data_IF_769039798805
#
_entry.id   IF_769039798805
#
_cell.length_a   1.000
_cell.length_b   1.000
_cell.length_c   1.000
_cell.angle_alpha   90.00
_cell.angle_beta   90.00
_cell.angle_gamma   90.00
#
_symmetry.space_group_name_H-M   'P 1'
#
loop_
_entity.id
_entity.type
_entity.pdbx_description
1 polymer ?
#
# COMPACT_ATOMS: atom_id res chain seq x y z
N UNK A 1 -33.12 -73.80 -1.49
CA UNK A 1 -31.45 -74.12 -2.38
C UNK A 1 -31.13 -72.73 -2.16
N UNK A 2 -29.98 -71.61 -2.11
CA UNK A 2 -28.92 -70.96 -2.88
C UNK A 2 -29.65 -70.80 -4.02
N UNK A 3 -28.86 -69.97 -4.93
CA UNK A 3 -28.50 -68.61 -4.65
C UNK A 3 -29.04 -67.80 -5.66
N UNK A 4 -28.45 -66.50 -5.45
CA UNK A 4 -26.92 -65.15 -5.40
C UNK A 4 -27.14 -64.57 -6.41
N UNK A 5 -26.71 -63.37 -6.15
CA UNK A 5 -26.07 -62.44 -7.41
C UNK A 5 -27.05 -62.11 -8.74
N UNK A 6 -27.48 -60.89 -9.10
CA UNK A 6 -26.00 -59.71 -9.00
C UNK A 6 -27.26 -58.67 -10.37
N UNK A 7 -26.77 -57.30 -10.46
CA UNK A 7 -26.15 -56.26 -10.36
C UNK A 7 -26.85 -55.01 -10.43
N UNK A 8 -27.02 -53.45 -9.49
CA UNK A 8 -26.33 -52.41 -9.31
C UNK A 8 -25.88 -51.77 -10.21
N UNK A 9 -26.31 -50.50 -9.83
CA UNK A 9 -26.06 -49.06 -11.08
C UNK A 9 -26.45 -49.15 -11.90
N UNK A 10 -26.79 -47.24 -12.34
CA UNK A 10 -26.17 -46.16 -11.91
C UNK A 10 -27.66 -45.15 -12.21
N UNK A 11 -27.39 -43.78 -11.69
CA UNK A 11 -27.11 -42.94 -10.73
C UNK A 11 -27.20 -41.31 -10.83
N UNK A 12 -27.56 -40.58 -9.77
CA UNK A 12 -27.41 -38.82 -10.15
C UNK A 12 -28.52 -38.94 -9.99
N UNK A 13 -28.97 -37.04 -9.46
CA UNK A 13 -27.64 -36.21 -9.39
C UNK A 13 -29.02 -34.81 -8.60
N UNK A 14 -28.26 -34.81 -7.24
CA UNK A 14 -28.58 -33.12 -6.72
C UNK A 14 -29.79 -32.87 -6.25
N UNK A 15 -29.50 -32.24 -5.06
CA UNK A 15 -31.10 -31.99 -3.71
C UNK A 15 -30.61 -31.67 -2.59
N UNK A 16 -29.65 -31.16 -2.05
CA UNK A 16 -29.79 -30.86 -0.36
C UNK A 16 -29.93 -31.48 0.48
N UNK A 17 -29.29 -32.73 1.33
CA UNK A 17 -29.40 -33.12 2.31
C UNK A 17 -28.05 -33.30 3.15
N UNK A 18 -27.75 -32.27 3.76
CA UNK A 18 -25.86 -32.09 4.54
C UNK A 18 -26.08 -33.52 5.58
N UNK A 19 -25.95 -34.57 5.48
CA UNK A 19 -26.85 -35.73 6.87
C UNK A 19 -26.03 -35.61 8.02
N UNK A 20 -26.95 -35.03 9.19
CA UNK A 20 -26.71 -35.45 10.09
C UNK A 20 -27.06 -37.35 10.56
N UNK A 21 -25.38 -37.73 9.82
CA UNK A 21 -25.00 -39.59 10.22
C UNK A 21 -24.22 -38.98 10.71
N UNK A 22 -24.74 -39.52 12.39
CA UNK A 22 -23.93 -40.02 13.49
C UNK A 22 -23.15 -40.96 12.79
N UNK A 23 -21.84 -41.01 13.03
CA UNK A 23 -21.10 -42.58 12.39
C UNK A 23 -20.63 -43.33 13.31
N UNK A 24 -21.34 -44.30 13.38
CA UNK A 24 -20.90 -44.84 14.93
C UNK A 24 -19.68 -45.70 15.07
N UNK A 25 -18.67 -45.88 13.80
CA UNK A 25 -17.61 -46.49 13.37
C UNK A 25 -16.69 -46.22 14.91
N UNK A 26 -16.70 -45.03 14.92
CA UNK A 26 -16.00 -44.31 16.34
C UNK A 26 -16.25 -44.60 17.70
N UNK A 27 -17.39 -44.27 18.21
CA UNK A 27 -18.13 -44.84 19.55
C UNK A 27 -17.56 -45.86 20.27
N UNK A 28 -17.64 -46.85 19.45
CA UNK A 28 -17.26 -48.32 19.34
C UNK A 28 -15.77 -49.07 19.61
N UNK A 29 -14.80 -47.80 19.80
CA UNK A 29 -13.56 -47.89 20.27
C UNK A 29 -13.34 -47.54 21.27
N UNK A 30 -13.99 -46.92 22.18
CA UNK A 30 -13.35 -46.00 23.05
C UNK A 30 -14.18 -46.46 24.83
N UNK A 31 -15.25 -47.46 24.66
CA UNK A 31 -15.75 -48.27 26.32
C UNK A 31 -14.81 -48.97 26.55
N UNK A 32 -13.85 -47.81 27.42
CA UNK A 32 -12.65 -48.15 28.25
C UNK A 32 -11.71 -47.27 29.15
N UNK A 33 -11.55 -46.41 28.22
CA UNK A 33 -10.87 -44.77 29.08
C UNK A 33 -11.79 -43.86 29.49
N UNK A 34 -12.27 -43.50 30.52
CA UNK A 34 -12.99 -42.27 30.66
C UNK A 34 -12.31 -40.82 31.04
N UNK A 35 -10.88 -41.22 30.55
CA UNK A 35 -10.26 -39.75 30.30
C UNK A 35 -10.05 -39.43 29.05
N UNK A 36 -10.51 -39.72 27.87
CA UNK A 36 -10.58 -39.34 26.39
C UNK A 36 -11.94 -39.30 25.75
N UNK A 37 -12.27 -37.93 25.20
CA UNK A 37 -13.65 -37.41 24.40
C UNK A 37 -13.17 -37.19 22.99
N UNK A 38 -14.22 -37.03 21.97
CA UNK A 38 -14.23 -36.30 20.86
C UNK A 38 -14.96 -35.20 20.75
N UNK A 39 -13.99 -33.95 20.69
CA UNK A 39 -14.65 -32.98 20.56
C UNK A 39 -14.29 -32.45 19.35
N UNK A 40 -15.53 -31.86 18.95
CA UNK A 40 -15.57 -31.06 17.75
C UNK A 40 -15.46 -28.95 17.43
N UNK A 41 -14.12 -29.31 16.81
CA UNK A 41 -13.84 -27.71 16.38
C UNK A 41 -14.35 -27.34 15.22
N UNK A 42 -15.33 -26.49 14.97
CA UNK A 42 -15.97 -25.40 14.48
C UNK A 42 -15.19 -24.16 13.74
N UNK A 43 -15.08 -24.36 12.67
CA UNK A 43 -13.97 -23.12 11.79
C UNK A 43 -15.17 -22.83 10.82
N UNK A 44 -14.91 -20.97 10.31
CA UNK A 44 -15.71 -20.42 9.34
C UNK A 44 -16.01 -21.65 7.91
N UNK A 45 -15.07 -22.43 7.85
CA UNK A 45 -14.71 -23.23 6.08
C UNK A 45 -14.31 -24.60 6.56
N UNK A 46 -14.05 -24.90 7.66
CA UNK A 46 -14.22 -26.73 7.75
C UNK A 46 -14.53 -26.93 9.39
N UNK A 47 -14.52 -28.45 9.71
CA UNK A 47 -14.67 -28.71 11.24
C UNK A 47 -13.87 -29.95 11.05
N UNK A 48 -13.55 -29.85 12.22
CA UNK A 48 -12.52 -30.90 12.48
C UNK A 48 -13.04 -31.61 14.37
N UNK A 49 -12.92 -32.76 14.35
CA UNK A 49 -13.08 -33.65 15.48
C UNK A 49 -11.70 -34.04 16.02
N UNK A 50 -11.04 -34.18 17.39
CA UNK A 50 -10.14 -34.13 17.98
C UNK A 50 -10.36 -34.88 19.06
N UNK A 51 -9.43 -35.88 19.47
CA UNK A 51 -9.50 -36.86 20.84
C UNK A 51 -8.40 -35.44 21.55
N UNK A 52 -9.54 -35.86 23.48
CA UNK A 52 -9.17 -34.58 23.52
C UNK A 52 -8.98 -35.57 25.38
N UNK A 53 -7.81 -35.04 26.12
CA UNK A 53 -7.62 -36.08 27.51
C UNK A 53 -8.75 -35.13 28.46
N UNK A 54 -8.98 -35.61 29.09
CA UNK A 54 -9.95 -35.00 30.07
C UNK A 54 -9.28 -33.67 31.07
N UNK A 55 -7.68 -34.20 31.49
CA UNK A 55 -6.74 -33.12 31.70
C UNK A 55 -6.14 -32.22 31.00
N UNK A 56 -6.30 -31.90 29.76
CA UNK A 56 -5.91 -31.41 28.86
C UNK A 56 -6.44 -30.21 27.70
N UNK A 57 -5.57 -28.87 27.70
CA UNK A 57 -6.95 -27.95 26.71
C UNK A 57 -6.15 -28.02 25.31
N UNK A 58 -6.89 -28.26 24.49
CA UNK A 58 -7.03 -28.41 23.32
C UNK A 58 -6.82 -27.08 22.36
N UNK A 59 -6.41 -26.33 21.84
CA UNK A 59 -6.52 -24.82 21.09
C UNK A 59 -6.74 -25.32 19.97
N UNK A 60 -7.75 -24.10 19.33
CA UNK A 60 -7.97 -23.79 17.85
C UNK A 60 -6.76 -24.00 16.94
N UNK A 61 -6.78 -24.44 15.57
CA UNK A 61 -5.52 -24.02 14.76
C UNK A 61 -5.06 -22.62 14.74
N UNK A 62 -3.57 -22.64 14.34
CA UNK A 62 -2.92 -21.55 14.37
C UNK A 62 -4.18 -20.55 12.90
N UNK A 63 -3.96 -18.93 14.15
CA UNK A 63 -4.83 -18.03 13.46
C UNK A 63 -5.86 -17.89 13.99
N UNK A 64 -6.38 -18.85 14.52
CA UNK A 64 -8.27 -19.25 15.32
C UNK A 64 -8.36 -19.14 17.15
N UNK A 65 -9.13 -18.74 17.47
CA UNK A 65 -9.52 -18.24 18.99
C UNK A 65 -10.15 -18.98 19.13
N UNK A 66 -10.29 -19.86 20.60
CA UNK A 66 -10.96 -20.90 21.14
C UNK A 66 -10.35 -21.99 21.82
N UNK A 67 -10.34 -22.88 22.54
CA UNK A 67 -10.29 -24.28 23.21
C UNK A 67 -10.79 -25.22 23.90
N UNK A 68 -10.93 -26.44 23.65
CA UNK A 68 -11.58 -26.87 24.77
C UNK A 68 -10.54 -27.40 26.09
N UNK A 69 -11.28 -27.05 27.16
CA UNK A 69 -10.88 -27.72 28.35
C UNK A 69 -11.36 -28.82 28.78
N UNK A 70 -10.47 -30.15 28.57
CA UNK A 70 -11.10 -31.54 28.72
C UNK A 70 -12.23 -31.95 27.91
N UNK A 71 -13.24 -32.17 28.39
CA UNK A 71 -14.06 -33.37 28.26
C UNK A 71 -15.48 -32.82 27.99
N UNK A 72 -15.25 -31.36 28.75
CA UNK A 72 -16.23 -30.43 29.17
C UNK A 72 -17.39 -30.01 27.85
N UNK A 73 -16.76 -29.41 26.86
CA UNK A 73 -17.08 -28.88 25.71
C UNK A 73 -17.42 -30.09 24.50
N UNK A 74 -18.39 -30.41 24.08
CA UNK A 74 -19.00 -31.17 22.86
C UNK A 74 -18.40 -30.57 21.78
N UNK A 75 -18.41 -29.31 21.42
CA UNK A 75 -17.47 -28.24 20.32
C UNK A 75 -17.39 -26.88 20.80
N UNK A 76 -16.22 -26.75 20.18
CA UNK A 76 -15.51 -25.31 20.13
C UNK A 76 -16.08 -24.55 18.83
N UNK A 77 -16.49 -23.07 18.56
CA UNK A 77 -16.48 -22.34 17.98
C UNK A 77 -14.80 -21.69 17.64
N UNK A 78 -14.13 -22.09 16.72
CA UNK A 78 -13.06 -21.38 16.67
C UNK A 78 -13.23 -20.72 15.39
N UNK A 79 -13.39 -19.13 16.42
CA UNK A 79 -13.33 -17.66 15.28
C UNK A 79 -11.81 -17.49 14.94
N UNK A 80 -11.69 -16.95 13.55
CA UNK A 80 -10.56 -16.29 13.33
C UNK A 80 -9.86 -15.44 14.08
N UNK A 81 -8.81 -15.58 14.90
CA UNK A 81 -8.39 -14.36 15.29
C UNK A 81 -8.21 -13.02 14.43
N UNK A 82 -8.83 -12.56 14.82
CA UNK A 82 -8.66 -10.79 14.60
C UNK A 82 -7.19 -10.19 14.89
N UNK A 83 -5.82 -10.99 14.89
CA UNK A 83 -4.81 -10.49 14.71
C UNK A 83 -5.03 -9.34 14.03
N UNK A 84 -5.43 -7.89 13.98
CA UNK A 84 -5.43 -6.47 14.39
C UNK A 84 -3.53 -6.44 14.72
N UNK A 85 -2.22 -6.86 14.04
CA UNK A 85 -1.02 -6.46 15.06
C UNK A 85 -1.00 -5.35 15.00
N UNK A 86 -0.91 -4.33 15.94
CA UNK A 86 -0.83 -3.10 15.84
C UNK A 86 0.58 -2.90 16.19
N UNK A 87 1.51 -2.51 15.19
CA UNK A 87 2.84 -1.96 15.94
C UNK A 87 3.16 -0.60 15.95
N UNK A 88 4.05 -0.17 16.80
CA UNK A 88 4.12 0.93 16.75
C UNK A 88 5.75 1.38 16.23
N UNK A 89 5.23 2.34 15.18
CA UNK A 89 6.62 2.89 14.16
C UNK A 89 6.59 4.23 14.29
N UNK A 90 8.01 4.49 14.37
CA UNK A 90 8.73 6.02 14.87
C UNK A 90 9.00 6.62 13.39
N UNK A 91 8.41 7.61 13.03
CA UNK A 91 8.82 8.89 11.88
C UNK A 91 9.98 9.77 12.50
N UNK A 92 10.84 10.01 11.94
CA UNK A 92 12.49 10.66 12.50
C UNK A 92 12.49 11.41 11.21
N UNK A 93 12.29 12.98 11.52
CA UNK A 93 12.39 14.07 10.73
C UNK A 93 13.35 15.10 10.88
N UNK A 94 14.24 15.67 10.40
CA UNK A 94 15.42 16.42 10.26
C UNK A 94 15.18 17.97 11.33
N UNK A 95 14.28 18.14 11.45
CA UNK A 95 13.73 19.44 11.65
C UNK A 95 13.03 19.69 12.73
N UNK A 96 12.46 18.38 13.70
CA UNK A 96 11.39 18.49 14.54
C UNK A 96 11.21 17.60 15.16
N UNK A 97 10.91 17.31 17.07
CA UNK A 97 10.80 15.56 17.04
C UNK A 97 10.45 14.28 16.09
N UNK A 98 10.83 13.25 16.89
CA UNK A 98 10.35 11.86 16.15
C UNK A 98 8.83 11.42 17.09
N UNK A 99 8.27 10.91 15.56
CA UNK A 99 6.88 11.13 16.05
C UNK A 99 6.16 9.07 16.16
N UNK A 100 5.99 8.71 17.39
CA UNK A 100 5.95 7.61 17.39
C UNK A 100 4.09 7.04 17.19
N UNK A 101 3.78 6.62 16.16
CA UNK A 101 2.34 6.12 16.18
C UNK A 101 2.00 4.56 16.07
N UNK A 102 0.78 4.40 16.79
CA UNK A 102 0.09 2.94 16.80
C UNK A 102 -0.28 2.92 15.35
N UNK A 103 0.20 1.85 14.68
CA UNK A 103 -0.39 1.35 13.07
C UNK A 103 -0.40 -0.01 12.77
N UNK A 104 -2.05 -0.28 12.21
CA UNK A 104 -2.27 -1.48 11.47
C UNK A 104 -1.65 -2.35 10.80
N UNK A 105 -0.80 -3.71 10.59
CA UNK A 105 0.03 -3.83 9.19
C UNK A 105 -0.26 -4.34 8.17
N UNK A 106 -1.46 -3.66 7.58
CA UNK A 106 -1.87 -3.86 6.57
C UNK A 106 -2.21 -1.86 5.91
N UNK A 107 -1.92 -1.40 7.21
CA UNK A 107 -2.21 0.30 6.72
C UNK A 107 -0.90 0.45 6.55
N UNK A 108 -0.90 1.71 4.86
CA UNK A 108 0.27 2.70 4.71
C UNK A 108 0.03 3.92 5.33
N UNK A 109 0.65 4.38 6.06
CA UNK A 109 0.65 5.64 6.60
C UNK A 109 2.05 6.76 6.26
N UNK A 110 1.71 7.59 5.59
CA UNK A 110 2.76 8.66 4.90
C UNK A 110 3.40 9.38 6.42
N UNK A 111 4.46 10.29 5.78
CA UNK A 111 4.79 11.53 6.79
C UNK A 111 4.12 12.45 6.87
N UNK A 112 4.32 13.46 7.65
CA UNK A 112 3.58 15.07 7.16
C UNK A 112 4.02 15.66 6.19
N UNK A 113 2.72 16.39 5.52
CA UNK A 113 2.56 16.39 4.26
C UNK A 113 3.91 17.63 3.95
N UNK A 114 4.82 18.13 4.70
CA UNK A 114 5.80 19.08 4.89
C UNK A 114 7.35 17.61 3.93
N UNK A 115 7.18 16.67 4.12
CA UNK A 115 7.93 15.50 4.19
C UNK A 115 7.83 14.06 3.04
N UNK A 116 8.68 13.97 2.41
CA UNK A 116 8.77 12.52 1.36
C UNK A 116 8.84 11.17 2.06
N UNK A 117 8.55 10.66 2.81
CA UNK A 117 8.41 8.95 3.29
C UNK A 117 6.64 8.34 3.60
N UNK A 118 6.63 6.72 3.79
CA UNK A 118 5.60 6.15 4.18
C UNK A 118 6.25 5.24 5.02
N UNK A 119 5.53 4.37 5.82
CA UNK A 119 5.80 3.40 6.92
C UNK A 119 4.50 2.80 5.78
N UNK A 120 5.35 1.36 5.77
CA UNK A 120 3.81 -0.08 4.70
C UNK A 120 4.13 -0.75 5.65
N UNK A 121 2.71 -0.43 6.72
CA UNK A 121 2.32 -1.75 8.03
C UNK A 121 3.26 -2.16 8.36
N UNK A 122 3.68 -3.05 9.32
CA UNK A 122 4.51 -3.56 10.27
C UNK A 122 5.84 -4.23 9.72
N UNK A 123 6.27 -3.80 9.05
CA UNK A 123 7.61 -4.29 8.27
C UNK A 123 8.66 -3.44 8.54
N UNK A 124 8.67 -2.49 9.34
CA UNK A 124 9.09 -1.33 9.47
C UNK A 124 9.10 -0.44 10.79
N UNK A 125 9.83 -0.41 11.67
CA UNK A 125 9.66 0.41 12.59
C UNK A 125 10.31 1.68 13.26
N UNK A 126 10.88 2.21 12.61
CA UNK A 126 11.44 3.58 12.22
C UNK A 126 11.23 3.81 10.52
N UNK A 127 10.99 4.91 10.71
CA UNK A 127 10.73 5.67 9.04
C UNK A 127 12.07 7.50 9.09
N UNK A 128 12.80 7.36 8.28
CA UNK A 128 13.22 8.38 8.31
C UNK A 128 12.54 9.32 7.13
N UNK A 129 12.06 10.78 7.46
CA UNK A 129 10.96 11.47 6.72
C UNK A 129 12.04 12.29 6.20
N UNK A 130 12.61 12.70 4.65
CA UNK A 130 12.89 13.38 4.27
C UNK A 130 12.40 14.86 3.78
N UNK A 131 12.61 16.24 4.51
CA UNK A 131 11.77 17.46 3.92
C UNK A 131 11.77 17.19 2.50
N UNK A 132 10.10 17.71 2.28
CA UNK A 132 10.30 17.84 1.02
C UNK A 132 10.68 18.97 0.37
N UNK A 133 12.59 19.24 0.22
CA UNK A 133 12.64 20.21 -0.68
C UNK A 133 11.64 20.20 -2.04
N UNK A 134 11.33 22.07 -2.38
CA UNK A 134 10.32 22.40 -3.27
C UNK A 134 10.65 21.68 -4.40
N UNK A 135 10.17 20.17 -4.66
CA UNK A 135 9.95 19.83 -6.09
C UNK A 135 9.18 20.96 -6.95
N UNK A 136 8.68 21.45 -6.68
CA UNK A 136 7.90 22.83 -7.25
C UNK A 136 8.54 24.29 -7.44
N UNK A 137 9.53 24.31 -6.55
CA UNK A 137 10.52 25.44 -6.94
C UNK A 137 12.04 25.30 -6.88
N UNK A 138 12.32 25.59 -7.87
CA UNK A 138 13.98 25.37 -7.50
C UNK A 138 15.21 27.16 -8.29
N UNK A 139 16.30 26.95 -8.19
CA UNK A 139 17.12 27.91 -8.54
C UNK A 139 17.42 27.83 -9.98
N UNK A 140 17.49 29.14 -10.89
CA UNK A 140 17.50 29.19 -12.10
C UNK A 140 18.23 29.97 -12.79
N UNK A 141 19.50 29.97 -13.08
CA UNK A 141 20.30 31.37 -13.36
C UNK A 141 20.30 31.77 -14.84
N UNK A 142 20.04 32.98 -14.96
CA UNK A 142 19.93 33.95 -16.09
C UNK A 142 21.13 34.50 -16.40
N UNK A 143 21.80 34.16 -17.53
CA UNK A 143 22.90 34.39 -17.74
C UNK A 143 23.01 35.84 -19.02
N UNK A 144 23.23 37.04 -18.94
CA UNK A 144 23.30 38.29 -19.62
C UNK A 144 24.37 38.57 -20.25
N UNK A 145 25.20 39.38 -21.05
CA UNK A 145 26.19 39.70 -21.52
C UNK A 145 27.17 40.41 -20.17
N UNK A 146 26.62 40.51 -19.51
CA UNK A 146 26.88 41.90 -18.44
C UNK A 146 26.71 41.92 -16.99
N UNK A 147 26.02 40.66 -16.74
CA UNK A 147 25.69 40.24 -15.19
C UNK A 147 25.07 39.19 -14.95
N UNK A 148 24.51 38.38 -14.18
CA UNK A 148 23.91 37.15 -13.94
C UNK A 148 22.46 37.19 -13.12
N UNK A 149 21.53 37.06 -12.82
CA UNK A 149 20.37 36.88 -12.32
C UNK A 149 20.24 35.35 -11.19
N UNK A 150 20.21 34.93 -10.44
CA UNK A 150 19.80 33.70 -9.77
C UNK A 150 18.31 34.01 -9.24
N UNK A 151 16.77 33.08 -10.27
CA UNK A 151 15.64 33.59 -9.60
C UNK A 151 15.39 31.88 -9.17
N UNK A 152 14.52 32.13 -8.31
CA UNK A 152 14.05 30.62 -7.24
C UNK A 152 12.43 31.06 -8.27
N UNK A 153 12.57 29.83 -9.16
CA UNK A 153 11.38 29.45 -10.40
C UNK A 153 10.55 28.48 -9.91
N UNK A 154 9.28 28.61 -10.49
CA UNK A 154 8.03 26.97 -10.57
C UNK A 154 8.61 26.08 -11.68
N UNK A 155 8.34 24.78 -11.01
CA UNK A 155 9.29 23.45 -11.84
C UNK A 155 8.17 23.06 -12.84
N UNK A 156 7.13 23.69 -13.16
CA UNK A 156 6.41 23.37 -14.18
C UNK A 156 6.20 24.88 -15.02
N UNK A 157 6.66 25.75 -14.43
CA UNK A 157 6.27 27.30 -15.04
C UNK A 157 7.51 27.64 -16.62
N UNK A 158 6.87 28.44 -17.16
CA UNK A 158 7.77 29.57 -17.94
C UNK A 158 8.53 30.97 -17.68
N UNK A 159 9.65 31.44 -17.60
CA UNK A 159 10.44 32.29 -17.10
C UNK A 159 11.23 32.95 -17.90
N UNK A 160 10.92 34.08 -18.89
CA UNK A 160 11.71 34.83 -19.61
C UNK A 160 12.54 35.50 -19.14
N UNK A 161 13.53 36.11 -19.88
CA UNK A 161 14.80 36.76 -19.42
C UNK A 161 13.95 38.21 -19.75
N UNK A 162 14.92 39.30 -18.73
CA UNK A 162 14.07 40.27 -18.55
C UNK A 162 14.25 41.18 -20.03
N UNK A 163 13.11 41.38 -20.37
CA UNK A 163 12.51 43.03 -21.43
C UNK A 163 13.88 43.27 -21.85
N UNK A 164 13.74 43.23 -23.17
CA UNK A 164 15.30 43.29 -23.85
C UNK A 164 16.15 42.32 -24.40
N UNK A 165 15.96 40.72 -23.88
CA UNK A 165 16.73 39.87 -23.86
C UNK A 165 15.86 38.60 -24.33
N UNK A 166 16.42 38.04 -25.55
CA UNK A 166 15.58 36.81 -25.86
C UNK A 166 16.16 35.60 -24.97
N UNK A 167 15.47 34.37 -24.66
CA UNK A 167 15.84 33.41 -23.75
C UNK A 167 14.76 32.98 -22.88
N UNK A 168 14.78 31.85 -21.87
CA UNK A 168 14.04 31.42 -21.39
C UNK A 168 13.69 30.01 -20.78
N UNK A 169 13.83 30.01 -19.25
CA UNK A 169 13.21 28.67 -18.29
C UNK A 169 12.62 27.83 -18.66
N UNK A 170 12.22 26.48 -18.38
CA UNK A 170 11.23 25.50 -18.61
C UNK A 170 11.45 25.09 -16.99
N UNK A 171 11.20 25.85 -15.78
CA UNK A 171 11.24 25.34 -14.82
C UNK A 171 12.70 24.65 -14.08
N UNK A 172 12.32 23.30 -13.20
CA UNK A 172 13.44 22.78 -12.81
C UNK A 172 14.71 21.68 -14.08
N UNK A 173 13.85 22.29 -15.23
CA UNK A 173 14.42 21.40 -16.94
C UNK A 173 15.36 22.10 -17.06
N UNK A 174 15.88 23.41 -16.47
CA UNK A 174 16.98 24.38 -17.48
C UNK A 174 17.75 25.25 -15.75
N UNK A 175 18.76 24.66 -15.42
CA UNK A 175 19.39 25.28 -14.52
C UNK A 175 20.16 26.67 -14.90
N UNK A 176 20.41 27.26 -16.20
CA UNK A 176 20.92 28.07 -16.62
C UNK A 176 20.65 28.39 -18.03
N UNK A 177 20.11 29.92 -18.27
CA UNK A 177 19.48 29.93 -19.28
C UNK A 177 20.94 31.16 -20.06
N UNK A 178 20.58 31.16 -21.18
CA UNK A 178 21.87 32.42 -21.88
C UNK A 178 20.60 33.31 -22.07
N UNK A 179 20.53 34.53 -22.45
CA UNK A 179 19.97 35.83 -22.26
C UNK A 179 20.43 36.57 -23.25
N UNK A 180 20.67 36.56 -24.72
CA UNK A 180 20.86 37.40 -25.74
C UNK A 180 20.21 38.45 -26.28
N UNK A 181 20.88 39.80 -25.99
CA UNK A 181 19.63 40.70 -26.54
C UNK A 181 19.07 40.87 -27.48
N UNK A 182 17.78 41.28 -27.40
CA UNK A 182 16.69 41.23 -28.84
C UNK A 182 17.56 42.35 -29.48
N UNK A 183 18.22 42.08 -30.62
CA UNK A 183 18.01 43.39 -31.48
C UNK A 183 17.09 43.74 -32.25
N UNK A 184 16.07 45.03 -31.74
CA UNK A 184 15.09 45.26 -32.75
C UNK A 184 15.53 46.01 -33.77
N UNK A 185 15.17 45.26 -35.01
CA UNK A 185 15.82 45.53 -36.81
C UNK A 185 15.21 47.39 -36.90
N UNK A 186 16.17 48.04 -37.16
CA UNK A 186 16.64 49.79 -37.27
C UNK A 186 15.59 49.62 -38.82
N UNK A 187 14.68 50.03 -38.77
CA UNK A 187 14.05 51.01 -40.32
C UNK A 187 14.62 51.86 -40.10
N UNK A 188 15.24 52.02 -41.58
CA UNK A 188 15.81 53.25 -41.83
C UNK A 188 15.05 53.93 -42.93
N UNK A 189 14.52 54.93 -42.96
CA UNK A 189 13.43 55.45 -44.04
C UNK A 189 14.08 56.18 -44.53
N UNK A 190 14.58 56.22 -45.88
CA UNK A 190 15.33 56.98 -46.88
C UNK A 190 14.06 57.74 -47.50
N UNK A 191 14.16 59.37 -47.60
CA UNK A 191 13.40 60.22 -48.18
C UNK A 191 14.18 61.03 -49.23
N UNK A 192 13.21 60.90 -50.54
CA UNK A 192 14.03 61.17 -51.69
C UNK A 192 12.78 62.57 -51.30
N UNK A 193 13.02 63.46 -52.58
CA UNK A 193 12.16 64.18 -52.96
C UNK A 193 11.02 64.01 -53.68
N UNK A 194 10.79 62.52 -54.49
CA UNK A 194 9.69 62.63 -54.97
C UNK A 194 8.90 61.50 -54.06
N UNK A 195 9.45 60.66 -53.38
CA UNK A 195 8.95 59.41 -52.66
C UNK A 195 9.76 59.10 -51.84
N UNK A 196 9.10 57.93 -50.92
CA UNK A 196 10.31 57.35 -49.77
C UNK A 196 10.06 55.94 -49.76
N UNK A 197 11.94 55.31 -49.20
CA UNK A 197 11.52 53.86 -48.85
C UNK A 197 11.79 53.62 -47.72
N UNK A 198 11.51 52.72 -47.06
CA UNK A 198 11.99 52.29 -45.83
C UNK A 198 12.85 50.84 -46.04
N UNK A 199 14.21 50.32 -45.06
CA UNK A 199 14.91 49.27 -44.98
C UNK A 199 14.94 48.78 -43.55
N UNK A 200 14.95 47.53 -43.50
CA UNK A 200 15.14 47.06 -42.17
C UNK A 200 16.35 46.59 -42.13
N UNK A 201 17.31 46.76 -41.21
CA UNK A 201 18.37 46.63 -40.61
C UNK A 201 18.62 46.16 -39.45
#
# INVERSE_FOLDING_TARGET
MTYFLQIILLAASFGALQTNACDPSFDSLLEGDEEICAVQFQYHNYTQRMLVHLSETVYCAEGYEGAAEGCSEKSVQCTRKNVVTNCKVTFHYPDRPSETVNMYARKSTPCRVEYEGVAHGCSQEEIFCSQMQSRNECQVKFNYPNHSDTVTVAADGWFLCRDGYAGMARGCLQENVTCTPVIEECQVKFNYPDHSDTVTV
#
